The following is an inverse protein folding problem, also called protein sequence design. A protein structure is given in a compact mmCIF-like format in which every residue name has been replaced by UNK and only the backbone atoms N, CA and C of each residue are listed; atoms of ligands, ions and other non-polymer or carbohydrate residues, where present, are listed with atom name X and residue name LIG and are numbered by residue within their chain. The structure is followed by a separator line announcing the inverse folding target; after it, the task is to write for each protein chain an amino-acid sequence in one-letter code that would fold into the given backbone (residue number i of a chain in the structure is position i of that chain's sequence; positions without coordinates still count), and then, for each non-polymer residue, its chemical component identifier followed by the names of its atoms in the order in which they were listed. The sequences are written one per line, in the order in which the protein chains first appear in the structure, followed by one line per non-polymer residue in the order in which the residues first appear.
data_IF_864530137375
#
_entry.id   IF_864530137375
#
_cell.length_a   1.000
_cell.length_b   1.000
_cell.length_c   1.000
_cell.angle_alpha   90.00
_cell.angle_beta   90.00
_cell.angle_gamma   90.00
#
_symmetry.space_group_name_H-M   'P 1'
#
loop_
_entity.id
_entity.type
_entity.pdbx_description
1 polymer ?
#
# COMPACT_ATOMS: atom_id res chain seq x y z
N UNK A 1 21.94 2.16 -19.06
CA UNK A 1 21.94 1.85 -18.32
C UNK A 1 20.32 1.10 -17.65
N UNK A 2 19.94 -0.51 -17.70
CA UNK A 2 19.11 -0.87 -17.73
C UNK A 2 18.31 -0.79 -16.28
N UNK A 3 17.56 0.14 -16.02
CA UNK A 3 16.42 -0.04 -15.03
C UNK A 3 15.88 -1.29 -14.75
N UNK A 4 15.94 -1.93 -13.36
CA UNK A 4 15.51 -2.88 -13.11
C UNK A 4 14.49 -2.13 -11.71
N UNK A 5 12.86 -2.13 -11.84
CA UNK A 5 12.54 -1.44 -10.74
C UNK A 5 11.83 -3.01 -10.07
N UNK A 6 11.97 -2.70 -8.77
CA UNK A 6 11.32 -3.96 -7.41
C UNK A 6 11.23 -5.50 -8.15
N UNK A 7 11.97 -5.97 -7.95
CA UNK A 7 11.79 -7.74 -8.11
C UNK A 7 11.49 -8.60 -7.09
N UNK A 8 10.16 -7.30 -6.79
CA UNK A 8 9.80 -8.56 -5.09
C UNK A 8 7.97 -9.15 -6.10
N UNK A 9 8.47 -10.40 -6.18
CA UNK A 9 7.41 -11.54 -6.66
C UNK A 9 5.90 -10.67 -6.80
N UNK A 10 5.04 -10.27 -7.43
CA UNK A 10 3.40 -9.49 -7.68
C UNK A 10 2.76 -10.86 -6.48
N UNK A 11 3.17 -11.47 -5.49
CA UNK A 11 1.18 -12.30 -4.99
C UNK A 11 1.60 -11.93 -3.60
N UNK A 12 0.02 -11.72 -3.13
CA UNK A 12 -0.16 -12.08 -1.80
C UNK A 12 0.42 -13.26 -0.81
N UNK A 13 1.08 -13.05 0.01
CA UNK A 13 1.63 -14.12 0.64
C UNK A 13 0.49 -14.57 1.72
N UNK A 14 0.56 -15.68 2.09
CA UNK A 14 -0.46 -16.51 2.50
C UNK A 14 0.34 -17.45 3.95
N UNK A 15 0.25 -16.87 5.03
CA UNK A 15 0.94 -17.84 5.97
C UNK A 15 0.42 -19.34 6.18
N UNK A 16 1.13 -20.15 6.48
CA UNK A 16 0.82 -21.68 6.84
C UNK A 16 -0.26 -22.01 7.89
N UNK A 17 -0.66 -20.92 8.52
CA UNK A 17 -2.13 -21.00 9.50
C UNK A 17 -2.72 -20.32 8.72
N UNK A 18 -2.82 -19.20 8.30
CA UNK A 18 -3.66 -19.49 6.85
C UNK A 18 -4.31 -20.23 6.28
N UNK A 19 -3.59 -20.96 5.30
CA UNK A 19 -3.71 -21.99 5.03
C UNK A 19 -3.98 -23.55 5.25
N UNK A 20 -3.67 -23.65 6.72
CA UNK A 20 -4.28 -24.62 7.46
C UNK A 20 -5.74 -24.66 8.10
N UNK A 21 -6.30 -22.96 8.15
CA UNK A 21 -7.21 -22.84 8.64
C UNK A 21 -8.32 -22.59 7.27
N UNK A 22 -7.92 -22.58 5.90
CA UNK A 22 -8.72 -22.90 5.10
C UNK A 22 -9.36 -24.17 4.58
N UNK A 23 -7.80 -25.18 4.88
CA UNK A 23 -8.27 -26.35 4.71
C UNK A 23 -9.13 -26.88 5.73
N UNK A 24 -9.55 -26.55 7.20
CA UNK A 24 -9.87 -26.59 7.61
C UNK A 24 -11.55 -26.43 8.07
N UNK A 25 -11.80 -25.25 7.19
CA UNK A 25 -13.07 -24.82 6.74
C UNK A 25 -13.62 -26.16 5.54
N UNK A 26 -12.53 -26.05 4.52
CA UNK A 26 -13.01 -26.84 3.49
C UNK A 26 -13.91 -28.14 4.25
N UNK A 27 -13.03 -28.54 4.96
CA UNK A 27 -13.12 -30.56 5.76
C UNK A 27 -14.38 -30.01 6.39
N UNK A 28 -15.26 -28.82 7.14
CA UNK A 28 -15.66 -28.90 7.90
C UNK A 28 -16.82 -28.96 7.04
N UNK A 29 -17.33 -27.92 6.08
CA UNK A 29 -18.02 -27.99 5.02
C UNK A 29 -18.40 -29.03 4.17
N UNK A 30 -17.31 -30.12 3.98
CA UNK A 30 -17.09 -31.28 2.84
C UNK A 30 -16.96 -30.89 1.34
N UNK A 31 -16.76 -29.05 1.26
CA UNK A 31 -16.00 -29.11 -0.10
C UNK A 31 -15.18 -28.19 -0.12
N UNK A 32 -13.87 -27.88 -1.21
CA UNK A 32 -13.30 -26.68 -1.10
C UNK A 32 -13.33 -25.38 -0.98
N UNK A 33 -12.95 -24.70 -0.20
CA UNK A 33 -13.35 -22.94 0.14
C UNK A 33 -12.02 -22.34 -0.15
N UNK A 34 -12.06 -21.09 -0.69
CA UNK A 34 -11.13 -20.02 -0.77
C UNK A 34 -11.32 -18.63 -0.05
N UNK A 35 -10.76 -17.60 -0.06
CA UNK A 35 -10.97 -16.39 0.39
C UNK A 35 -10.81 -15.52 -0.41
N UNK A 36 -12.29 -14.46 0.10
CA UNK A 36 -12.30 -13.56 -0.84
C UNK A 36 -11.95 -12.42 -0.02
N UNK A 37 -11.21 -11.52 -0.62
CA UNK A 37 -10.65 -10.59 -0.14
C UNK A 37 -11.52 -8.95 -0.57
N UNK A 38 -11.71 -8.19 0.05
CA UNK A 38 -12.27 -6.83 -0.36
C UNK A 38 -11.65 -6.03 0.27
N UNK A 39 -11.34 -4.45 -0.29
CA UNK A 39 -10.61 -3.29 0.46
C UNK A 39 -12.05 -2.24 0.55
N UNK A 40 -12.53 -1.90 1.39
CA UNK A 40 -13.54 -1.10 1.49
C UNK A 40 -12.77 -0.04 2.38
N UNK A 41 -13.10 1.89 1.70
CA UNK A 41 -12.49 3.02 2.59
C UNK A 41 -14.11 2.96 3.45
N UNK A 42 -13.49 3.72 5.05
CA UNK A 42 -14.47 4.54 5.39
C UNK A 42 -14.72 5.78 4.54
N UNK A 43 -15.10 6.81 5.62
CA UNK A 43 -15.65 7.94 5.21
C UNK A 43 -14.53 9.05 5.50
N UNK A 44 -13.60 9.15 5.46
CA UNK A 44 -12.12 9.13 5.99
C UNK A 44 -11.01 8.84 4.74
N UNK A 45 -12.13 8.38 4.20
CA UNK A 45 -10.82 7.16 2.98
C UNK A 45 -9.87 5.89 3.67
N UNK A 46 -9.35 6.09 4.41
CA UNK A 46 -8.55 4.75 5.25
C UNK A 46 -9.20 3.58 4.43
N UNK A 47 -8.78 2.46 4.36
CA UNK A 47 -9.09 1.34 3.53
C UNK A 47 -8.81 -0.12 4.77
N UNK A 48 -9.63 -0.67 4.52
CA UNK A 48 -9.96 -1.76 5.45
C UNK A 48 -10.28 -3.31 4.58
N UNK A 49 -9.39 -4.16 4.59
CA UNK A 49 -9.38 -5.41 4.32
C UNK A 49 -9.87 -6.45 4.74
N UNK A 50 -11.25 -6.72 4.42
CA UNK A 50 -12.15 -7.82 4.37
C UNK A 50 -11.57 -9.01 4.18
N UNK A 51 -12.32 -10.07 5.18
CA UNK A 51 -11.38 -11.64 4.36
C UNK A 51 -12.75 -12.80 4.93
N UNK A 52 -13.53 -13.13 3.71
CA UNK A 52 -14.34 -14.15 3.75
C UNK A 52 -14.14 -15.46 3.57
N UNK A 53 -14.61 -16.52 3.48
CA UNK A 53 -14.61 -17.67 2.98
C UNK A 53 -15.97 -17.78 1.70
N UNK A 54 -15.70 -18.18 1.00
CA UNK A 54 -16.72 -18.96 -0.01
C UNK A 54 -16.15 -20.52 -0.55
N UNK A 55 -17.56 -20.57 -1.04
CA UNK A 55 -17.36 -21.60 -2.22
C UNK A 55 -16.02 -21.77 -3.40
N UNK A 56 -15.19 -22.98 -3.44
CA UNK A 56 -14.29 -23.05 -4.89
C UNK A 56 -15.56 -23.15 -5.94
N UNK A 57 -14.77 -21.99 -7.01
CA UNK A 57 -15.54 -22.21 -8.70
C UNK A 57 -14.11 -22.89 -9.15
N UNK A 58 -14.91 -23.31 -10.38
CA UNK A 58 -14.02 -23.78 -11.67
C UNK A 58 -12.50 -22.67 -12.56
N UNK A 59 -12.93 -21.21 -11.94
CA UNK A 59 -11.95 -20.26 -12.09
C UNK A 59 -10.74 -19.60 -11.72
N UNK A 60 -11.31 -20.43 -9.78
CA UNK A 60 -10.12 -20.16 -8.95
C UNK A 60 -8.78 -21.09 -9.61
N UNK A 61 -7.79 -20.06 -9.28
CA UNK A 61 -6.61 -20.69 -9.89
C UNK A 61 -5.77 -20.69 -8.12
N UNK A 62 -6.65 -20.43 -7.18
CA UNK A 62 -5.55 -20.26 -5.79
C UNK A 62 -6.70 -20.33 -4.50
N UNK A 63 -6.22 -20.18 -3.14
CA UNK A 63 -6.52 -20.13 -2.47
C UNK A 63 -7.12 -18.27 -2.49
N UNK A 64 -7.21 -17.75 -2.77
CA UNK A 64 -7.80 -16.09 -2.91
C UNK A 64 -8.59 -16.10 -4.30
N UNK A 65 -9.68 -15.35 -4.04
CA UNK A 65 -10.86 -15.07 -5.45
C UNK A 65 -10.50 -13.81 -5.06
N UNK A 66 -10.30 -12.84 -5.69
CA UNK A 66 -10.24 -11.48 -6.08
C UNK A 66 -11.57 -10.87 -6.71
N UNK A 67 -12.73 -10.06 -5.80
CA UNK A 67 -13.77 -9.20 -6.04
C UNK A 67 -13.58 -8.09 -7.08
N UNK A 68 -12.25 -7.46 -7.40
CA UNK A 68 -12.03 -6.81 -7.87
C UNK A 68 -10.73 -6.76 -8.50
N UNK A 69 -10.45 -7.09 -10.09
CA UNK A 69 -9.13 -6.40 -10.10
C UNK A 69 -8.07 -5.39 -9.95
N UNK A 70 -8.76 -4.39 -9.42
CA UNK A 70 -7.82 -2.94 -9.04
C UNK A 70 -7.54 -3.56 -7.97
N UNK A 71 -8.50 -4.14 -7.09
CA UNK A 71 -8.03 -4.74 -5.55
C UNK A 71 -6.56 -5.39 -5.57
N UNK A 72 -6.44 -6.59 -5.90
CA UNK A 72 -5.73 -7.30 -6.61
C UNK A 72 -4.37 -7.25 -6.89
N UNK A 73 -4.05 -5.84 -7.85
CA UNK A 73 -3.12 -5.14 -7.89
C UNK A 73 -2.15 -4.77 -5.89
N UNK A 74 -3.74 -3.97 -5.38
CA UNK A 74 -2.64 -3.11 -5.00
C UNK A 74 -2.67 -4.01 -3.03
N UNK A 75 -3.22 -5.29 -2.90
CA UNK A 75 -3.07 -6.49 -1.72
C UNK A 75 -2.31 -7.34 -2.61
N UNK A 76 -1.61 -7.50 -3.32
CA UNK A 76 -0.97 -8.47 -4.07
C UNK A 76 0.68 -8.08 -3.54
N UNK A 77 0.63 -7.08 -2.96
CA UNK A 77 2.05 -6.91 -2.21
C UNK A 77 2.09 -6.93 -0.71
N UNK A 78 0.89 -7.67 -0.53
CA UNK A 78 0.49 -8.19 1.62
C UNK A 78 0.88 -9.49 1.53
N UNK A 79 0.70 -9.76 3.07
CA UNK A 79 0.78 -10.90 3.57
C UNK A 79 -0.38 -11.13 4.02
N UNK A 80 -1.26 -12.21 3.99
CA UNK A 80 -2.08 -12.84 5.15
C UNK A 80 -2.03 -13.67 6.13
N UNK A 81 -2.23 -13.47 7.14
CA UNK A 81 -1.99 -14.77 8.26
C UNK A 81 -3.43 -14.35 9.47
N UNK A 82 -3.64 -15.70 9.85
CA UNK A 82 -4.46 -16.15 10.73
C UNK A 82 -3.83 -16.31 12.06
N UNK A 83 -4.36 -15.39 12.57
CA UNK A 83 -4.30 -15.25 14.45
C UNK A 83 -5.07 -15.25 15.28
N UNK A 84 -5.35 -15.48 16.67
CA UNK A 84 -6.05 -15.25 17.49
C UNK A 84 -7.98 -15.52 16.81
N UNK A 85 -8.36 -16.64 15.66
CA UNK A 85 -9.69 -16.38 15.26
C UNK A 85 -9.56 -15.77 14.25
N UNK A 86 -8.80 -14.48 13.71
CA UNK A 86 -9.18 -13.70 12.53
C UNK A 86 -8.21 -13.58 11.68
N UNK A 87 -8.39 -12.97 10.34
CA UNK A 87 -7.28 -13.09 9.21
C UNK A 87 -7.45 -11.54 9.19
N UNK A 88 -5.92 -11.00 9.56
CA UNK A 88 -5.13 -9.78 9.10
C UNK A 88 -4.63 -9.86 7.80
N UNK A 89 -4.81 -8.46 7.86
CA UNK A 89 -3.97 -8.10 5.83
C UNK A 89 -2.45 -7.18 6.66
N UNK A 90 -1.55 -7.21 5.91
CA UNK A 90 -0.12 -6.95 6.21
C UNK A 90 0.36 -6.45 5.04
N UNK A 91 0.55 -5.18 4.74
CA UNK A 91 0.78 -4.60 3.54
C UNK A 91 2.43 -4.56 3.89
N UNK A 92 2.85 -5.36 2.71
CA UNK A 92 4.14 -5.45 2.38
C UNK A 92 4.95 -4.14 1.77
N UNK A 93 4.91 -2.92 2.62
CA UNK A 93 5.46 -1.53 2.08
C UNK A 93 6.84 -1.50 1.99
N UNK A 94 7.65 -1.05 0.71
CA UNK A 94 9.31 -1.17 0.26
C UNK A 94 9.16 0.31 0.04
N UNK A 95 10.16 0.96 0.49
CA UNK A 95 10.57 2.01 -0.33
C UNK A 95 11.89 2.52 -0.49
N UNK A 96 12.01 2.76 -1.52
CA UNK A 96 13.80 3.12 -2.09
C UNK A 96 13.89 4.87 -2.16
N UNK A 97 14.47 5.37 -1.15
CA UNK A 97 15.29 7.06 -1.90
C UNK A 97 16.11 6.34 -3.08
N UNK A 98 15.88 7.61 -3.69
CA UNK A 98 16.83 7.59 -5.45
C UNK A 98 17.46 9.37 -5.11
N UNK A 99 18.37 9.61 -5.56
CA UNK A 99 19.51 9.98 -5.89
C UNK A 99 18.74 11.10 -7.38
N UNK A 100 18.34 12.34 -7.28
CA UNK A 100 17.91 12.78 -8.33
C UNK A 100 19.54 13.72 -8.72
N UNK A 101 19.68 14.46 -10.34
CA UNK A 101 20.77 15.22 -10.47
C UNK A 101 20.67 16.46 -9.87
N UNK A 102 19.59 16.92 -9.33
CA UNK A 102 19.41 18.33 -8.72
C UNK A 102 19.23 17.87 -6.99
N UNK A 103 20.05 18.26 -6.48
CA UNK A 103 20.45 17.82 -4.62
C UNK A 103 19.02 19.03 -3.97
N UNK A 104 18.19 19.28 -4.56
CA UNK A 104 17.22 19.75 -3.82
C UNK A 104 15.99 18.72 -4.18
N UNK A 105 16.54 18.18 -5.23
CA UNK A 105 14.87 17.34 -5.44
C UNK A 105 15.40 16.02 -5.40
N UNK A 106 14.50 15.27 -4.37
CA UNK A 106 14.54 13.84 -3.71
C UNK A 106 13.81 12.91 -4.42
N UNK A 107 13.41 11.67 -4.82
CA UNK A 107 12.72 10.98 -5.11
C UNK A 107 12.27 9.47 -4.52
N UNK A 108 11.63 9.37 -4.27
CA UNK A 108 11.08 8.31 -2.99
C UNK A 108 10.27 7.57 -4.16
N UNK A 109 10.32 5.89 -4.34
CA UNK A 109 9.89 4.65 -5.00
C UNK A 109 9.03 4.00 -4.23
N UNK A 110 8.01 3.34 -4.56
CA UNK A 110 7.64 3.00 -3.05
C UNK A 110 6.91 1.38 -4.45
N UNK A 111 6.86 0.27 -3.63
CA UNK A 111 5.88 -0.83 -4.69
C UNK A 111 4.04 -0.68 -4.75
N UNK A 112 4.19 0.27 -3.97
CA UNK A 112 2.62 0.95 -3.62
C UNK A 112 2.70 1.77 -4.64
N UNK A 113 1.42 2.49 -5.16
CA UNK A 113 0.97 3.43 -5.96
C UNK A 113 0.56 4.81 -4.54
N UNK A 114 1.17 5.77 -5.17
CA UNK A 114 0.43 7.02 -4.37
C UNK A 114 -0.61 7.71 -5.18
N UNK A 115 -0.43 7.59 -6.54
CA UNK A 115 -1.88 8.45 -7.02
C UNK A 115 -1.99 7.66 -8.26
N UNK A 116 -3.10 7.65 -9.32
CA UNK A 116 -3.03 7.12 -10.54
C UNK A 116 -3.09 8.68 -11.54
N UNK A 117 -2.99 9.88 -11.11
CA UNK A 117 -3.08 10.68 -11.82
C UNK A 117 -1.76 11.33 -11.18
N UNK A 118 -1.35 12.57 -12.05
CA UNK A 118 -0.02 13.28 -11.66
C UNK A 118 -0.66 14.40 -10.87
N UNK A 119 -0.61 14.82 -9.66
CA UNK A 119 -0.32 15.56 -8.63
C UNK A 119 1.15 16.42 -8.21
N UNK A 120 0.97 17.67 -8.76
CA UNK A 120 1.29 18.84 -8.26
C UNK A 120 1.00 19.55 -6.74
N UNK A 121 1.65 19.69 -6.08
CA UNK A 121 1.22 20.91 -4.88
C UNK A 121 2.63 21.49 -4.53
N UNK A 122 2.17 22.99 -4.54
CA UNK A 122 2.99 23.63 -3.40
C UNK A 122 2.87 23.59 -2.23
N UNK A 123 4.32 24.30 -0.99
CA UNK A 123 3.60 24.30 0.22
C UNK A 123 2.22 24.97 0.53
N UNK A 124 1.96 25.40 -0.14
CA UNK A 124 0.37 26.41 0.32
C UNK A 124 -0.54 25.89 -0.20
N UNK A 125 -0.25 24.79 -0.57
CA UNK A 125 -1.60 23.67 -1.34
C UNK A 125 -1.60 22.30 -0.20
N UNK A 126 -0.30 22.39 0.51
CA UNK A 126 -0.55 20.83 1.15
C UNK A 126 -1.88 20.92 2.22
N UNK A 127 -2.66 21.59 2.15
CA UNK A 127 -3.48 21.49 3.02
C UNK A 127 -4.78 20.50 2.30
N UNK A 128 -4.83 20.44 0.71
CA UNK A 128 -5.37 19.57 0.52
C UNK A 128 -4.77 18.03 0.55
N UNK A 129 -3.71 17.58 0.93
CA UNK A 129 -3.18 16.40 1.09
C UNK A 129 -3.61 16.04 2.52
N UNK A 130 -4.13 14.43 2.72
CA UNK A 130 -4.00 13.91 3.86
C UNK A 130 -3.32 14.37 4.61
N UNK A 131 -4.09 14.31 5.86
CA UNK A 131 -2.99 15.08 7.17
C UNK A 131 -1.84 14.39 7.48
N UNK A 132 -2.05 12.78 7.42
CA UNK A 132 -0.42 12.40 7.81
C UNK A 132 0.64 12.58 7.26
N UNK A 133 0.66 12.89 5.75
CA UNK A 133 1.38 13.61 4.12
C UNK A 133 1.68 14.72 4.61
N UNK A 134 0.19 16.46 4.82
CA UNK A 134 0.50 17.68 5.04
C UNK A 134 1.12 17.66 6.04
N UNK A 135 1.17 17.21 7.38
CA UNK A 135 1.67 17.84 8.73
C UNK A 135 3.34 17.16 8.38
N UNK A 136 3.49 16.06 8.02
CA UNK A 136 4.74 15.59 7.81
C UNK A 136 5.72 16.68 7.00
N UNK A 137 4.93 16.77 5.57
CA UNK A 137 5.82 17.55 4.74
C UNK A 137 6.14 19.24 5.01
N UNK A 138 4.92 19.53 5.76
CA UNK A 138 4.90 20.88 6.49
C UNK A 138 6.28 21.01 7.12
N UNK A 139 6.17 19.71 7.95
CA UNK A 139 7.29 20.19 9.46
C UNK A 139 8.79 19.62 9.04
N UNK A 140 8.71 18.73 8.07
CA UNK A 140 10.06 19.08 7.59
C UNK A 140 10.29 19.65 6.27
N UNK A 141 9.79 20.65 6.46
CA UNK A 141 10.57 21.93 5.56
C UNK A 141 10.03 21.52 3.72
N UNK A 142 9.26 20.39 3.68
CA UNK A 142 9.70 20.57 1.71
C UNK A 142 8.30 21.25 1.22
N UNK A 143 9.20 22.04 0.07
CA UNK A 143 8.67 22.94 -0.24
C UNK A 143 7.92 22.76 -1.57
N UNK A 144 7.69 21.70 -2.19
CA UNK A 144 6.93 20.88 -3.06
C UNK A 144 6.98 19.20 -3.32
N UNK A 145 5.66 18.87 -3.86
CA UNK A 145 5.46 17.55 -4.19
C UNK A 145 4.66 16.98 -5.28
N UNK A 146 5.97 16.46 -5.88
CA UNK A 146 5.26 15.70 -7.09
C UNK A 146 4.50 13.40 -6.70
N UNK A 147 3.58 13.45 -7.07
CA UNK A 147 2.89 12.37 -6.85
C UNK A 147 2.23 11.87 -8.00
N UNK A 148 3.14 10.35 -8.66
CA UNK A 148 2.40 9.86 -9.67
C UNK A 148 2.63 8.24 -9.75
N UNK A 149 2.06 8.01 -9.58
CA UNK A 149 1.95 5.99 -9.80
C UNK A 149 2.41 5.56 -8.34
N UNK A 150 4.19 5.01 -8.60
CA UNK A 150 4.76 4.56 -7.77
C UNK A 150 5.73 5.80 -7.14
N UNK A 151 5.71 6.75 -7.52
CA UNK A 151 6.88 7.63 -7.57
C UNK A 151 6.14 9.03 -6.55
N UNK A 152 7.17 9.21 -5.26
CA UNK A 152 6.62 10.60 -4.95
C UNK A 152 8.03 11.57 -4.73
N UNK A 153 8.05 12.31 -5.10
CA UNK A 153 9.02 13.47 -5.73
C UNK A 153 8.93 14.23 -4.59
N UNK A 154 9.59 14.42 -3.66
CA UNK A 154 10.24 15.97 -3.08
C UNK A 154 11.20 17.06 -2.97
N UNK A 155 10.79 18.29 -3.47
CA UNK A 155 11.19 19.71 -3.00
C UNK A 155 11.68 19.48 -1.45
N UNK A 156 13.00 19.66 -0.99
CA UNK A 156 13.64 20.10 0.13
C UNK A 156 14.90 20.06 0.19
N UNK A 157 15.57 21.16 0.86
CA UNK A 157 16.77 22.13 0.10
C UNK A 157 17.96 21.71 1.47
N UNK A 158 17.08 21.22 2.24
CA UNK A 158 18.70 20.67 3.52
C UNK A 158 18.09 19.48 4.38
N UNK A 159 18.04 18.00 3.61
CA UNK A 159 17.11 16.84 3.62
C UNK A 159 18.52 16.20 4.62
N UNK A 160 17.76 16.29 5.89
CA UNK A 160 19.11 15.55 6.72
C UNK A 160 18.67 13.68 7.07
N UNK A 161 19.42 13.18 7.51
CA UNK A 161 19.18 11.54 7.75
C UNK A 161 17.92 11.73 8.70
N UNK A 162 17.79 12.15 9.77
CA UNK A 162 16.06 12.76 10.62
C UNK A 162 15.44 12.70 10.04
N UNK A 163 15.47 13.86 8.79
CA UNK A 163 14.10 14.18 7.97
C UNK A 163 14.13 12.97 7.18
N UNK A 164 15.09 12.11 6.33
CA UNK A 164 14.81 10.89 5.88
C UNK A 164 13.95 9.76 6.23
N UNK A 165 14.36 9.61 7.64
CA UNK A 165 13.87 9.07 8.44
C UNK A 165 12.08 8.86 8.97
N UNK A 166 12.09 10.59 9.32
CA UNK A 166 10.61 11.00 9.93
C UNK A 166 10.07 10.84 8.56
N UNK A 167 10.02 11.23 7.70
CA UNK A 167 9.67 11.37 5.70
C UNK A 167 8.98 9.63 5.91
N UNK A 168 9.70 9.21 5.65
CA UNK A 168 10.09 7.64 5.43
C UNK A 168 8.89 6.95 6.50
N UNK A 169 8.60 7.24 7.41
CA UNK A 169 7.64 6.44 8.37
C UNK A 169 6.45 7.08 8.34
N UNK A 170 6.61 8.42 8.05
CA UNK A 170 4.94 8.91 7.57
C UNK A 170 4.41 8.20 6.16
N UNK A 171 5.33 7.94 5.06
CA UNK A 171 5.01 7.84 4.47
C UNK A 171 4.69 6.17 4.31
N UNK A 172 5.11 5.46 5.18
CA UNK A 172 5.48 4.09 5.46
C UNK A 172 3.71 3.82 6.46
N UNK A 173 3.33 4.69 6.96
CA UNK A 173 1.94 4.81 7.60
C UNK A 173 0.89 5.11 6.85
N UNK A 174 1.12 6.15 5.65
CA UNK A 174 0.63 6.64 4.96
C UNK A 174 -0.05 5.11 3.85
N UNK A 175 0.60 4.42 3.08
CA UNK A 175 0.43 3.54 2.82
C UNK A 175 -0.14 2.35 2.97
N UNK A 176 0.45 2.12 4.71
CA UNK A 176 -0.26 1.13 5.35
C UNK A 176 -2.10 0.97 5.93
N UNK A 177 -2.06 2.21 5.26
CA UNK A 177 -3.25 2.71 5.75
C UNK A 177 -4.39 2.66 4.27
N UNK A 178 -3.89 2.61 3.46
CA UNK A 178 -4.43 1.89 2.12
C UNK A 178 -5.54 3.00 1.78
N UNK A 179 -4.61 4.05 1.97
CA UNK A 179 -5.76 5.14 1.48
C UNK A 179 -6.23 5.10 -0.18
N UNK A 180 -7.58 5.59 -0.32
CA UNK A 180 -7.69 5.76 -1.82
C UNK A 180 -7.00 6.85 -2.82
N UNK A 181 -6.97 7.87 -2.17
CA UNK A 181 -6.30 9.11 -2.63
C UNK A 181 -5.32 9.90 -1.56
N UNK A 182 -3.87 9.95 -2.13
CA UNK A 182 -3.38 11.14 -1.15
C UNK A 182 -3.95 12.86 -0.87
N UNK A 183 -5.18 13.06 -1.35
CA UNK A 183 -5.97 14.04 -0.91
C UNK A 183 -7.32 13.73 -0.27
N UNK A 184 -7.52 15.26 0.77
CA UNK A 184 -8.83 14.64 1.20
C UNK A 184 -9.94 15.17 0.16
N UNK A 185 -10.80 14.20 0.61
CA UNK A 185 -12.26 14.33 -0.21
C UNK A 185 -13.08 15.62 -0.17
#
# INVERSE_FOLDING_TARGET
MIWFPFKKKRYLTISEDAKDRIAEESKKLGKPQVLILTLKHDDFGVGSVLVGFSDRIESDSGMIRWTNPSDAILLSFGELKFDSGHFYFYPNIDLEWKKTPKPEIHKIISNYPFSKKPIYLERNEFFQLRPILSNCFQREGVTSVYLENNICQLEIQNLTAEKEKSISENILTYLSSLFESPLVK
#
